data_IF_676645622361
#
_entry.id   IF_676645622361
#
_cell.length_a   1.000
_cell.length_b   1.000
_cell.length_c   1.000
_cell.angle_alpha   90.00
_cell.angle_beta   90.00
_cell.angle_gamma   90.00
#
_symmetry.space_group_name_H-M   'P 1'
#
loop_
_entity.id
_entity.type
_entity.pdbx_description
1 polymer ?
#
# COMPACT_ATOMS: atom_id res chain seq x y z
N UNK A 1 4.22 -6.43 16.41
CA UNK A 1 3.98 -5.92 15.20
C UNK A 1 5.60 -5.76 14.52
N UNK A 2 6.14 -6.42 13.62
CA UNK A 2 7.37 -6.66 13.16
C UNK A 2 7.23 -5.39 11.55
N UNK A 3 6.37 -5.47 11.25
CA UNK A 3 6.06 -5.15 9.91
C UNK A 3 6.61 -3.82 9.74
N UNK A 4 6.52 -2.72 11.01
CA UNK A 4 6.96 -1.26 11.15
C UNK A 4 8.35 -1.46 10.97
N UNK A 5 9.26 -2.28 11.16
CA UNK A 5 10.52 -2.68 11.50
C UNK A 5 11.24 -3.32 10.24
N UNK A 6 10.61 -4.01 9.52
CA UNK A 6 10.99 -4.48 8.61
C UNK A 6 10.78 -3.91 7.08
N UNK A 7 9.44 -3.28 7.18
CA UNK A 7 9.40 -1.85 6.04
C UNK A 7 10.54 -1.25 5.42
N UNK A 8 11.21 -0.49 6.14
CA UNK A 8 12.31 -0.02 5.85
C UNK A 8 13.28 -0.76 4.98
N UNK A 9 13.54 -2.37 5.68
CA UNK A 9 14.67 -2.94 5.19
C UNK A 9 14.02 -3.39 3.33
N UNK A 10 12.80 -3.77 3.48
CA UNK A 10 12.17 -4.08 1.94
C UNK A 10 12.56 -2.76 1.27
N UNK A 11 12.01 -1.47 1.60
CA UNK A 11 12.10 -0.59 0.55
C UNK A 11 13.55 -0.38 0.31
N UNK A 12 14.80 -0.50 1.04
CA UNK A 12 16.47 -0.14 0.75
C UNK A 12 16.34 -1.50 -0.43
N UNK A 13 16.17 -2.46 -0.17
CA UNK A 13 16.63 -3.13 -0.97
C UNK A 13 16.29 -3.54 -2.26
N UNK A 14 14.65 -3.04 -2.59
CA UNK A 14 13.74 -2.61 -3.62
C UNK A 14 14.20 -1.58 -4.48
N UNK A 15 14.31 -0.48 -3.68
CA UNK A 15 15.15 0.65 -4.59
C UNK A 15 16.41 0.70 -4.82
N UNK A 16 17.45 -0.14 -4.23
CA UNK A 16 18.45 -0.72 -4.79
C UNK A 16 18.51 -1.84 -6.21
N UNK A 17 17.76 -2.37 -5.85
CA UNK A 17 17.27 -3.27 -6.97
C UNK A 17 16.75 -2.54 -8.16
N UNK A 18 16.17 -1.73 -8.27
CA UNK A 18 15.85 -0.84 -9.25
C UNK A 18 16.60 0.08 -9.83
N UNK A 19 17.35 0.82 -9.09
CA UNK A 19 18.86 1.43 -9.68
C UNK A 19 19.20 0.49 -10.78
N UNK A 20 19.77 -0.07 -9.86
CA UNK A 20 20.46 -1.40 -10.48
C UNK A 20 20.52 -2.01 -11.83
N UNK A 21 18.78 -1.96 -12.01
CA UNK A 21 18.67 -3.16 -13.51
C UNK A 21 16.93 -2.46 -14.16
N UNK A 22 16.87 -0.61 -13.88
CA UNK A 22 16.05 -0.07 -14.51
C UNK A 22 16.76 0.68 -15.41
N UNK A 23 17.65 0.03 -16.50
CA UNK A 23 18.25 0.29 -17.81
C UNK A 23 17.18 0.68 -18.91
N UNK A 24 15.73 0.88 -19.31
CA UNK A 24 15.27 1.00 -20.11
C UNK A 24 13.94 1.98 -19.40
N UNK A 25 13.20 2.98 -20.12
CA UNK A 25 12.78 4.15 -20.14
C UNK A 25 11.43 3.48 -19.45
N UNK A 26 10.69 2.36 -19.95
CA UNK A 26 9.64 1.67 -19.55
C UNK A 26 9.98 0.75 -18.23
N UNK A 27 11.22 0.77 -17.37
CA UNK A 27 11.58 -0.09 -16.56
C UNK A 27 11.34 0.84 -15.06
N UNK A 28 11.59 2.12 -15.57
CA UNK A 28 11.59 3.24 -14.83
C UNK A 28 10.24 3.90 -14.74
N UNK A 29 9.41 4.36 -15.82
CA UNK A 29 8.03 4.18 -15.80
C UNK A 29 7.15 3.47 -14.63
N UNK A 30 7.66 2.21 -14.81
CA UNK A 30 6.93 1.18 -13.72
C UNK A 30 6.84 1.69 -12.42
N UNK A 31 8.09 2.37 -12.06
CA UNK A 31 8.48 2.44 -10.76
C UNK A 31 7.39 3.69 -10.51
N UNK A 32 6.89 4.70 -11.54
CA UNK A 32 6.27 6.01 -11.34
C UNK A 32 5.25 5.54 -11.04
N UNK A 33 4.34 4.69 -12.08
CA UNK A 33 3.04 3.77 -12.19
C UNK A 33 2.81 3.30 -10.74
N UNK A 34 3.91 2.61 -9.87
CA UNK A 34 3.55 1.44 -8.90
C UNK A 34 3.37 2.69 -7.74
N UNK A 35 4.16 4.31 -7.53
CA UNK A 35 3.97 5.54 -6.57
C UNK A 35 2.73 5.81 -6.87
N UNK A 36 2.02 6.07 -8.07
CA UNK A 36 0.55 6.58 -8.30
C UNK A 36 -0.30 5.44 -7.79
N UNK A 37 -0.20 3.83 -7.82
CA UNK A 37 -1.31 3.30 -7.13
C UNK A 37 -1.90 3.55 -5.93
N UNK A 38 -0.27 3.55 -5.17
CA UNK A 38 -0.16 3.53 -4.20
C UNK A 38 -0.96 4.65 -3.21
N UNK A 39 -0.14 5.90 -3.81
CA UNK A 39 -0.97 7.08 -3.23
C UNK A 39 -2.35 7.34 -4.05
N UNK A 40 -2.86 6.82 -4.90
CA UNK A 40 -4.27 6.88 -5.07
C UNK A 40 -5.19 5.69 -4.18
N UNK A 41 -4.67 4.74 -3.37
CA UNK A 41 -5.19 3.69 -2.21
C UNK A 41 -5.39 5.03 -1.08
N UNK A 42 -3.99 5.52 -0.99
CA UNK A 42 -3.73 6.67 0.52
C UNK A 42 -5.07 7.51 0.56
N UNK A 43 -5.21 7.87 -0.86
CA UNK A 43 -5.77 9.04 -1.25
C UNK A 43 -7.54 8.78 -1.23
N UNK A 44 -7.71 7.83 -1.89
CA UNK A 44 -9.05 7.00 -1.50
C UNK A 44 -9.43 6.59 0.05
N UNK A 45 -8.78 6.34 1.21
CA UNK A 45 -8.47 6.41 2.55
C UNK A 45 -8.82 7.67 3.33
N UNK A 46 -8.03 8.57 2.68
CA UNK A 46 -8.07 9.79 3.40
C UNK A 46 -8.93 10.52 2.93
N UNK A 47 -9.67 10.39 1.73
CA UNK A 47 -11.03 11.23 1.05
C UNK A 47 -12.25 10.35 1.47
N UNK A 48 -12.25 9.71 1.76
CA UNK A 48 -13.31 8.53 2.33
C UNK A 48 -14.70 8.67 2.85
N UNK A 49 -14.84 10.21 3.65
CA UNK A 49 -15.58 10.74 4.57
C UNK A 49 -16.43 11.57 3.63
N UNK A 50 -17.87 11.35 3.17
CA UNK A 50 -18.67 9.80 3.53
C UNK A 50 -18.38 8.76 2.98
N UNK A 51 -18.41 7.56 3.84
CA UNK A 51 -17.46 6.56 2.79
C UNK A 51 -18.35 6.15 1.78
N UNK A 52 -18.17 5.64 0.55
CA UNK A 52 -18.38 5.47 -0.73
C UNK A 52 -18.87 4.26 -0.11
N UNK A 53 -20.51 3.95 -1.15
CA UNK A 53 -21.43 2.65 -1.13
C UNK A 53 -19.52 1.50 -1.82
N UNK A 54 -20.54 0.37 -0.51
CA UNK A 54 -19.58 -0.62 -0.97
C UNK A 54 -18.21 -0.75 0.00
N UNK A 55 -17.62 0.16 0.55
CA UNK A 55 -16.45 0.24 1.57
C UNK A 55 -16.82 -0.49 2.74
N UNK A 56 -16.08 -0.76 3.28
CA UNK A 56 -16.16 -1.36 4.81
C UNK A 56 -16.23 -0.64 5.70
N UNK A 57 -17.58 -0.78 6.69
CA UNK A 57 -17.97 0.77 7.88
C UNK A 57 -17.64 -0.53 9.41
N UNK A 58 -16.94 0.63 9.64
CA UNK A 58 -16.59 -0.18 11.24
C UNK A 58 -17.73 -0.91 12.24
N UNK A 59 -17.35 -1.46 12.88
CA UNK A 59 -18.28 -2.54 13.76
C UNK A 59 -18.93 -3.73 12.38
N UNK A 60 -18.50 -4.04 11.04
CA UNK A 60 -19.17 -4.63 10.17
C UNK A 60 -17.84 -5.87 9.93
N UNK A 61 -18.38 -7.28 10.29
CA UNK A 61 -17.47 -8.54 9.99
C UNK A 61 -16.42 -8.67 10.63
N UNK A 62 -16.31 -7.81 11.75
CA UNK A 62 -15.38 -8.71 13.18
C UNK A 62 -15.78 -10.13 12.82
N UNK A 63 -15.02 -10.82 13.06
CA UNK A 63 -15.19 -12.41 13.64
C UNK A 63 -15.31 -12.04 14.90
N UNK A 64 -16.74 -12.71 15.74
CA UNK A 64 -17.27 -12.54 17.11
C UNK A 64 -16.27 -12.33 18.28
N UNK A 65 -15.80 -11.11 18.84
CA UNK A 65 -14.80 -11.01 19.97
C UNK A 65 -14.95 -12.06 20.90
N UNK A 66 -14.22 -12.92 20.13
CA UNK A 66 -13.64 -14.44 21.11
C UNK A 66 -14.69 -15.43 21.24
N UNK A 67 -14.74 -16.04 21.08
CA UNK A 67 -14.69 -17.46 22.25
C UNK A 67 -14.23 -17.00 23.30
N UNK A 68 -15.05 -16.85 24.65
CA UNK A 68 -14.71 -17.15 26.13
C UNK A 68 -15.94 -16.31 26.40
#
# INVERSE_FOLDING_TARGET
>A
MNRLKEAPKDAAFGLGWVLDHADTVEKQDALVFKTDVLWSQLGGLHAARPHPPGAWQPGTRLADAKAA
#
